data_IF_908531380658
#
_entry.id   IF_908531380658
#
_cell.length_a   1.000
_cell.length_b   1.000
_cell.length_c   1.000
_cell.angle_alpha   90.00
_cell.angle_beta   90.00
_cell.angle_gamma   90.00
#
_symmetry.space_group_name_H-M   'P 1'
#
loop_
_entity.id
_entity.type
_entity.pdbx_description
1 polymer ?
#
# COMPACT_ATOMS: atom_id res chain seq x y z
N UNK A 1 -0.81 15.59 -1.96
CA UNK A 1 -0.32 15.00 -3.19
C UNK A 1 -1.01 15.81 -3.78
N UNK A 2 -0.70 16.64 -5.18
CA UNK A 2 -1.34 17.26 -5.79
C UNK A 2 -1.65 16.91 -7.09
N UNK A 3 -1.51 15.75 -7.87
CA UNK A 3 -1.08 14.64 -8.95
C UNK A 3 -1.89 13.50 -9.11
N UNK A 4 -2.69 13.13 -9.47
CA UNK A 4 -3.49 11.90 -10.33
C UNK A 4 -2.17 11.31 -10.60
N UNK A 5 -1.96 10.04 -10.47
CA UNK A 5 -0.67 9.23 -10.71
C UNK A 5 -1.78 7.86 -11.02
N UNK A 6 -1.43 8.57 -13.22
CA UNK A 6 -2.21 7.44 -14.02
C UNK A 6 -3.15 6.52 -13.61
N UNK A 7 -4.15 7.17 -13.61
CA UNK A 7 -5.42 6.29 -13.55
C UNK A 7 -5.98 5.99 -14.94
N UNK A 8 -5.82 4.53 -14.75
CA UNK A 8 -6.29 3.91 -16.06
C UNK A 8 -7.48 3.91 -16.31
N UNK A 9 -8.01 3.95 -17.57
CA UNK A 9 -9.57 3.92 -18.44
C UNK A 9 -9.91 2.39 -17.75
N UNK A 10 -11.33 2.11 -17.01
CA UNK A 10 -12.01 1.39 -16.91
C UNK A 10 -12.75 0.91 -17.86
N UNK A 11 -13.08 -0.40 -17.99
CA UNK A 11 -14.14 -0.98 -19.10
C UNK A 11 -15.37 -0.29 -19.48
N UNK A 12 -15.40 0.45 -20.68
CA UNK A 12 -16.81 1.37 -21.07
C UNK A 12 -16.76 2.34 -20.42
N UNK A 13 -15.55 3.22 -19.31
CA UNK A 13 -15.23 4.44 -19.01
C UNK A 13 -14.23 5.16 -19.29
N UNK A 14 -13.56 6.14 -20.25
CA UNK A 14 -12.11 6.48 -20.42
C UNK A 14 -12.27 7.66 -19.15
N UNK A 15 -10.58 7.90 -19.15
CA UNK A 15 -10.37 8.48 -18.04
C UNK A 15 -10.42 9.61 -18.51
N UNK A 16 -11.60 10.77 -17.82
CA UNK A 16 -11.92 11.95 -18.20
C UNK A 16 -10.53 12.65 -18.11
N UNK A 17 -10.34 13.90 -18.97
CA UNK A 17 -9.39 14.86 -18.90
C UNK A 17 -9.21 15.62 -17.31
N UNK A 18 -8.09 14.94 -16.95
CA UNK A 18 -6.92 15.24 -15.39
C UNK A 18 -7.04 16.81 -15.81
N UNK A 19 -7.35 17.61 -14.42
CA UNK A 19 -7.00 18.90 -13.80
C UNK A 19 -5.56 18.30 -13.29
N UNK A 20 -4.25 18.96 -13.47
CA UNK A 20 -3.38 18.49 -12.89
C UNK A 20 -3.11 19.33 -11.46
N UNK A 21 -4.29 20.26 -11.50
CA UNK A 21 -4.31 21.09 -9.57
C UNK A 21 -5.55 20.32 -9.20
N UNK A 22 -6.10 19.42 -9.33
CA UNK A 22 -6.88 19.07 -8.42
C UNK A 22 -6.07 17.51 -7.90
N UNK A 23 -6.38 17.52 -6.46
CA UNK A 23 -5.84 16.87 -5.85
C UNK A 23 -6.27 14.95 -6.13
N UNK A 24 -5.47 14.02 -6.40
CA UNK A 24 -6.08 13.21 -6.36
C UNK A 24 -6.65 12.21 -5.48
N UNK A 25 -7.25 12.99 -3.84
CA UNK A 25 -7.99 12.55 -2.91
C UNK A 25 -9.65 12.77 -3.53
N UNK A 26 -9.76 13.83 -4.82
CA UNK A 26 -10.81 14.18 -4.89
C UNK A 26 -11.64 13.39 -6.29
N UNK A 27 -10.01 13.91 -7.10
CA UNK A 27 -10.61 13.60 -8.27
C UNK A 27 -10.59 11.64 -8.64
N UNK A 28 -9.32 10.89 -7.90
CA UNK A 28 -10.05 9.47 -8.30
C UNK A 28 -10.86 9.10 -7.31
N UNK A 29 -11.38 9.36 -5.76
CA UNK A 29 -12.90 8.95 -5.61
C UNK A 29 -14.31 9.12 -6.87
N UNK A 30 -14.13 10.48 -7.14
CA UNK A 30 -15.30 10.69 -8.48
C UNK A 30 -15.31 10.16 -9.25
N UNK A 31 -14.01 9.63 -10.21
CA UNK A 31 -14.06 8.62 -11.11
C UNK A 31 -14.70 6.92 -10.60
N UNK A 32 -14.44 7.27 -9.88
CA UNK A 32 -14.91 5.39 -9.55
C UNK A 32 -16.19 5.11 -8.93
N UNK A 33 -16.36 6.33 -8.21
CA UNK A 33 -17.83 6.68 -7.69
C UNK A 33 -18.85 6.83 -9.12
N UNK A 34 -18.38 7.70 -10.32
CA UNK A 34 -19.32 7.76 -11.50
C UNK A 34 -19.53 6.45 -12.05
N UNK A 35 -17.96 5.65 -12.26
CA UNK A 35 -17.90 4.57 -12.56
C UNK A 35 -19.23 3.48 -11.77
N UNK A 36 -19.46 3.19 -10.51
CA UNK A 36 -20.23 2.60 -10.12
C UNK A 36 -21.71 2.90 -10.12
N UNK A 37 -21.91 3.95 -10.43
CA UNK A 37 -23.25 4.79 -10.67
C UNK A 37 -23.24 4.15 -12.29
N UNK A 38 -22.73 4.02 -13.13
CA UNK A 38 -22.89 3.69 -14.80
C UNK A 38 -22.91 2.50 -14.82
N UNK A 39 -22.10 1.72 -14.00
CA UNK A 39 -22.46 0.10 -14.35
C UNK A 39 -23.53 -0.43 -13.46
N UNK A 40 -24.22 0.33 -12.45
CA UNK A 40 -24.84 -0.46 -11.65
C UNK A 40 -24.17 -1.45 -10.53
N UNK A 41 -23.14 -1.12 -10.34
CA UNK A 41 -22.09 -2.04 -9.61
C UNK A 41 -23.15 -2.28 -8.32
N UNK A 42 -23.25 -3.74 -7.45
CA UNK A 42 -24.34 -4.20 -6.65
C UNK A 42 -23.28 -3.42 -5.41
N UNK A 43 -23.09 -3.14 -5.15
CA UNK A 43 -21.90 -2.54 -4.12
C UNK A 43 -22.87 -2.38 -2.58
N UNK A 44 -21.92 -3.12 -1.64
CA UNK A 44 -22.50 -2.93 -0.21
C UNK A 44 -21.73 -2.27 0.77
N UNK A 45 -22.15 -1.34 1.31
CA UNK A 45 -21.74 0.11 2.06
C UNK A 45 -22.48 0.91 3.17
N UNK A 46 -22.24 1.33 4.50
CA UNK A 46 -20.93 0.72 5.09
C UNK A 46 -21.35 -0.87 5.27
N UNK A 47 -19.95 -1.76 4.98
CA UNK A 47 -20.01 -2.98 5.38
C UNK A 47 -18.41 -3.39 5.38
N UNK A 48 -17.89 -3.71 6.88
CA UNK A 48 -16.64 -4.40 7.16
C UNK A 48 -16.74 -5.92 7.20
N UNK A 49 -15.60 -6.18 6.74
CA UNK A 49 -15.57 -8.28 6.33
C UNK A 49 -14.91 -8.02 7.67
N UNK A 50 -15.19 -8.97 8.57
CA UNK A 50 -15.00 -9.02 9.96
C UNK A 50 -13.31 -10.82 9.79
N UNK A 51 -14.27 -11.60 9.26
CA UNK A 51 -13.01 -13.17 8.59
C UNK A 51 -13.85 -13.30 7.65
N UNK A 52 -12.92 -14.31 7.41
CA UNK A 52 -13.09 -15.74 6.68
C UNK A 52 -12.75 -16.77 6.67
N UNK A 53 -13.58 -17.86 6.58
CA UNK A 53 -12.88 -18.93 6.89
C UNK A 53 -14.00 -20.13 6.30
N UNK A 54 -13.07 -21.45 6.17
CA UNK A 54 -14.59 -22.72 5.34
C UNK A 54 -15.19 -22.84 6.21
N UNK A 55 -16.19 -23.08 5.61
CA UNK A 55 -17.82 -23.94 6.02
C UNK A 55 -17.79 -25.00 6.86
N UNK A 56 -16.67 -25.69 5.94
CA UNK A 56 -16.76 -27.69 6.88
C UNK A 56 -15.37 -27.80 6.22
N UNK A 57 -14.78 -29.48 6.65
CA UNK A 57 -13.86 -29.16 5.79
C UNK A 57 -13.09 -29.96 4.93
N UNK A 58 -14.33 -30.26 3.84
CA UNK A 58 -14.29 -30.35 2.10
C UNK A 58 -13.49 -29.03 1.94
N UNK A 59 -12.37 -29.33 0.91
CA UNK A 59 -11.61 -28.68 0.40
C UNK A 59 -12.13 -27.71 -0.70
N UNK A 60 -13.00 -28.48 -1.60
CA UNK A 60 -14.12 -28.04 -2.54
C UNK A 60 -15.29 -26.83 -1.59
N UNK A 61 -15.24 -27.43 -0.48
CA UNK A 61 -16.80 -26.83 0.09
C UNK A 61 -16.59 -25.06 -0.16
N UNK A 62 -17.84 -24.50 0.72
CA UNK A 62 -17.90 -22.94 0.67
C UNK A 62 -17.18 -21.86 1.28
N UNK A 63 -16.74 -20.91 1.39
CA UNK A 63 -16.05 -20.43 2.36
C UNK A 63 -17.12 -19.46 3.05
N UNK A 64 -17.20 -19.21 4.58
CA UNK A 64 -17.62 -18.09 4.63
C UNK A 64 -17.08 -16.77 5.46
N UNK A 65 -17.90 -15.84 4.93
CA UNK A 65 -17.40 -14.56 4.92
C UNK A 65 -18.49 -13.71 6.04
N UNK A 66 -17.73 -13.25 7.33
CA UNK A 66 -18.87 -12.65 7.95
C UNK A 66 -18.35 -11.14 8.10
N UNK A 67 -19.31 -10.57 8.45
CA UNK A 67 -19.15 -8.58 8.43
C UNK A 67 -19.88 -8.57 9.49
N UNK A 68 -20.32 -6.30 9.61
CA UNK A 68 -21.18 -6.04 9.84
C UNK A 68 -22.52 -6.13 9.23
N UNK A 69 -22.73 -6.54 8.49
CA UNK A 69 -24.13 -6.55 8.25
C UNK A 69 -24.42 -8.17 7.48
N UNK A 70 -23.93 -8.79 8.28
CA UNK A 70 -24.60 -10.51 8.47
C UNK A 70 -23.19 -11.24 7.50
N UNK A 71 -23.40 -12.47 7.59
CA UNK A 71 -22.65 -13.77 6.91
C UNK A 71 -23.01 -13.72 5.72
N UNK A 72 -22.40 -14.44 4.81
CA UNK A 72 -21.55 -15.23 2.84
C UNK A 72 -21.97 -16.29 3.36
N UNK A 73 -22.17 -17.34 2.55
CA UNK A 73 -21.43 -18.26 2.05
C UNK A 73 -21.12 -18.01 0.31
N UNK A 74 -19.90 -18.56 0.08
CA UNK A 74 -19.41 -18.13 -1.34
C UNK A 74 -18.32 -19.67 -1.77
N UNK A 75 -18.35 -19.31 -2.89
CA UNK A 75 -16.93 -20.27 -3.49
C UNK A 75 -15.56 -19.84 -3.26
N UNK A 76 -15.60 -19.00 -4.12
CA UNK A 76 -14.57 -18.21 -3.75
C UNK A 76 -14.48 -16.59 -3.18
N UNK A 77 -12.99 -15.81 -3.34
CA UNK A 77 -13.17 -14.72 -2.51
C UNK A 77 -12.04 -13.87 -2.93
N UNK A 78 -12.45 -13.19 -3.82
CA UNK A 78 -11.43 -12.14 -4.51
C UNK A 78 -11.16 -10.88 -3.08
N UNK A 79 -10.16 -10.88 -2.91
CA UNK A 79 -9.41 -10.07 -2.18
C UNK A 79 -9.08 -8.54 -2.49
N UNK A 80 -9.74 -7.60 -2.59
CA UNK A 80 -9.01 -6.24 -3.21
C UNK A 80 -8.77 -4.94 -1.90
N UNK A 81 -8.61 -5.06 -0.79
CA UNK A 81 -8.64 -4.50 0.53
C UNK A 81 -7.32 -3.49 0.34
N UNK A 82 -6.08 -4.00 -0.52
CA UNK A 82 -5.32 -2.98 -0.57
C UNK A 82 -4.66 -2.83 1.18
N UNK A 83 -4.19 -1.52 1.38
CA UNK A 83 -3.22 -1.16 2.52
C UNK A 83 -3.81 0.11 3.04
N UNK A 84 -4.53 0.67 2.97
CA UNK A 84 -4.74 1.86 3.61
C UNK A 84 -5.00 1.82 4.90
N UNK A 85 -5.53 0.63 5.16
CA UNK A 85 -6.55 0.78 6.73
C UNK A 85 -5.28 0.26 7.70
N UNK A 86 -3.98 -0.29 6.79
CA UNK A 86 -2.72 -0.78 8.04
C UNK A 86 -1.62 -0.06 7.60
N UNK A 87 -1.78 1.17 8.18
CA UNK A 87 -0.51 2.23 8.32
C UNK A 87 0.69 1.46 8.85
N UNK A 88 1.92 1.56 8.73
CA UNK A 88 2.74 0.83 9.64
C UNK A 88 3.77 2.19 10.30
N UNK A 89 3.77 2.24 11.73
CA UNK A 89 3.99 3.26 12.47
C UNK A 89 5.25 2.65 13.29
N UNK A 90 6.42 2.56 13.66
CA UNK A 90 7.38 2.17 14.21
C UNK A 90 7.11 2.02 15.88
N UNK A 91 7.64 1.06 16.26
CA UNK A 91 7.61 1.16 17.75
C UNK A 91 9.02 1.93 18.10
N UNK A 92 8.40 2.68 18.22
CA UNK A 92 10.17 3.55 19.18
C UNK A 92 9.98 4.35 20.45
N UNK A 93 10.86 4.01 21.15
CA UNK A 93 10.56 4.12 22.68
C UNK A 93 10.33 5.50 22.82
N UNK A 94 9.30 5.65 23.92
CA UNK A 94 8.54 7.07 23.96
C UNK A 94 8.02 7.58 23.21
N UNK A 95 7.51 7.23 22.17
CA UNK A 95 6.74 7.51 21.02
C UNK A 95 5.25 8.07 21.04
N UNK A 96 4.66 7.71 22.33
CA UNK A 96 3.49 7.90 22.55
C UNK A 96 3.45 8.65 23.71
N UNK A 97 4.27 8.88 24.54
CA UNK A 97 4.44 10.62 25.45
C UNK A 97 4.77 11.60 24.60
N UNK A 98 4.98 11.61 22.99
CA UNK A 98 5.18 13.15 22.54
C UNK A 98 3.78 13.75 22.43
N UNK A 99 4.57 15.01 23.16
CA UNK A 99 3.49 16.14 23.06
C UNK A 99 2.99 16.94 21.62
N UNK A 100 3.83 17.07 20.51
CA UNK A 100 3.66 17.21 19.65
C UNK A 100 2.68 16.70 18.48
N UNK A 101 3.02 17.29 17.51
CA UNK A 101 2.37 16.35 16.40
C UNK A 101 2.12 15.11 15.61
N UNK A 102 1.78 14.29 15.58
CA UNK A 102 2.08 12.83 15.38
C UNK A 102 0.93 12.24 14.24
N UNK A 103 1.44 12.18 12.88
CA UNK A 103 0.46 11.83 11.86
C UNK A 103 1.01 10.90 10.73
N UNK A 104 0.49 9.82 10.73
CA UNK A 104 1.09 9.00 9.67
C UNK A 104 0.72 9.58 8.35
N UNK A 105 1.32 9.40 7.29
CA UNK A 105 0.90 9.68 5.72
C UNK A 105 -0.55 9.84 4.92
N UNK A 106 -1.36 8.66 5.94
CA UNK A 106 -2.48 8.20 5.33
C UNK A 106 -3.44 9.53 5.92
N UNK A 107 -3.22 10.35 7.27
CA UNK A 107 -3.61 11.10 7.59
C UNK A 107 -3.26 12.45 7.53
N UNK A 108 -2.27 13.12 6.60
CA UNK A 108 -1.72 13.92 6.02
C UNK A 108 -2.92 14.52 4.78
N UNK A 109 -2.96 15.87 4.77
CA UNK A 109 -4.07 16.66 4.59
C UNK A 109 -3.46 17.86 4.02
N UNK A 110 -2.83 18.37 4.13
CA UNK A 110 -1.84 19.53 3.59
C UNK A 110 -0.53 20.53 4.14
N UNK A 111 0.88 21.20 3.87
CA UNK A 111 1.64 21.79 4.35
C UNK A 111 1.35 22.75 5.44
N UNK A 112 0.47 23.26 5.31
CA UNK A 112 -0.37 24.72 5.54
C UNK A 112 -0.12 24.35 7.49
N UNK A 113 -0.71 23.06 7.91
CA UNK A 113 -1.23 22.92 9.20
C UNK A 113 0.05 22.33 9.83
N UNK A 114 1.72 22.89 8.99
CA UNK A 114 2.96 22.61 9.73
C UNK A 114 3.45 23.69 9.54
N UNK A 115 3.15 24.81 9.57
CA UNK A 115 3.77 26.15 9.19
C UNK A 115 4.23 26.68 10.81
N UNK A 116 5.59 27.34 10.38
CA UNK A 116 6.15 27.76 12.54
C UNK A 116 6.22 26.24 12.62
N UNK A 117 6.48 25.20 12.65
CA UNK A 117 7.19 23.91 13.19
C UNK A 117 7.76 23.37 12.61
N UNK A 118 8.83 22.27 13.54
CA UNK A 118 9.95 21.71 13.33
C UNK A 118 9.13 20.24 12.47
N UNK A 119 9.19 20.05 11.77
CA UNK A 119 8.76 18.48 11.31
C UNK A 119 9.93 17.44 11.04
N UNK A 120 9.92 16.33 11.37
CA UNK A 120 10.88 15.45 11.72
C UNK A 120 9.71 14.76 10.50
N UNK A 121 10.12 14.36 9.42
CA UNK A 121 9.69 13.24 7.97
C UNK A 121 9.86 11.45 8.61
N UNK A 122 9.60 10.96 8.64
CA UNK A 122 10.60 9.24 9.18
C UNK A 122 9.81 8.48 7.73
N UNK A 123 10.87 8.30 7.07
CA UNK A 123 10.78 7.32 5.84
C UNK A 123 11.51 7.44 4.47
N UNK A 124 12.03 6.80 4.00
CA UNK A 124 12.70 6.50 3.10
C UNK A 124 12.07 6.16 1.59
N UNK A 125 10.99 6.54 1.26
CA UNK A 125 10.52 5.71 -0.07
C UNK A 125 9.69 7.37 -0.91
N UNK A 126 9.21 7.15 -1.61
CA UNK A 126 8.49 8.64 -2.35
C UNK A 126 7.63 8.97 -2.06
N UNK A 127 6.97 8.77 -0.75
CA UNK A 127 6.17 9.66 -0.11
C UNK A 127 6.80 10.46 1.25
N UNK A 128 7.73 9.91 1.94
CA UNK A 128 8.77 10.63 2.23
C UNK A 128 9.38 12.12 1.31
N UNK A 129 9.85 11.59 0.13
CA UNK A 129 10.48 12.72 -0.62
C UNK A 129 9.03 14.14 -0.91
N UNK A 130 8.21 13.45 -1.19
CA UNK A 130 6.92 14.24 -1.93
C UNK A 130 6.43 15.31 -0.98
N UNK A 131 6.66 14.46 0.53
CA UNK A 131 6.42 15.34 1.79
C UNK A 131 7.45 16.71 2.54
N UNK A 132 8.73 15.80 2.12
CA UNK A 132 9.92 16.72 2.30
C UNK A 132 9.55 17.82 1.57
N UNK A 133 9.26 17.71 0.20
CA UNK A 133 8.97 19.27 -0.73
C UNK A 133 8.28 19.63 -0.58
N UNK A 134 7.32 19.62 -0.44
CA UNK A 134 5.74 20.20 -0.12
C UNK A 134 5.71 20.84 1.29
N UNK A 135 6.92 19.93 2.36
CA UNK A 135 6.26 20.92 3.60
C UNK A 135 7.47 21.77 3.93
N UNK A 136 8.50 21.48 3.28
CA UNK A 136 9.90 22.66 3.43
C UNK A 136 9.43 23.79 2.48
N UNK A 137 8.36 24.15 1.60
CA UNK A 137 7.92 25.46 1.02
C UNK A 137 7.18 26.33 2.22
N UNK A 138 7.02 25.69 3.46
CA UNK A 138 6.54 26.77 4.34
C UNK A 138 7.09 26.47 5.90
N UNK A 139 7.60 25.30 6.27
CA UNK A 139 8.34 25.40 7.40
C UNK A 139 9.67 24.45 7.42
N UNK A 140 10.52 24.21 8.54
CA UNK A 140 12.05 23.35 8.85
C UNK A 140 11.24 22.13 8.61
N UNK A 141 12.09 20.88 7.87
CA UNK A 141 11.91 19.83 7.59
C UNK A 141 13.66 19.07 8.23
N UNK A 142 13.51 18.06 8.85
CA UNK A 142 14.25 16.82 9.22
C UNK A 142 14.22 15.94 8.43
N UNK A 143 14.93 14.76 7.48
CA UNK A 143 14.47 13.71 7.14
C UNK A 143 15.31 12.47 7.81
N UNK A 144 14.40 11.33 8.27
CA UNK A 144 14.56 10.73 8.76
C UNK A 144 14.60 9.30 8.14
N UNK A 145 15.78 8.07 7.97
CA UNK A 145 15.93 6.88 7.52
C UNK A 145 16.10 6.03 8.41
N UNK A 146 15.70 4.85 7.71
CA UNK A 146 16.10 3.57 8.84
C UNK A 146 17.42 3.17 8.22
N UNK A 147 17.36 3.44 6.50
CA UNK A 147 18.25 2.57 5.58
C UNK A 147 18.71 3.84 4.80
N UNK A 148 19.84 4.14 4.24
CA UNK A 148 19.90 4.90 2.86
C UNK A 148 19.71 4.66 2.04
N UNK A 149 18.89 5.53 1.51
CA UNK A 149 17.79 6.08 0.58
C UNK A 149 18.75 5.96 -0.65
N UNK A 150 18.63 4.66 -1.08
CA UNK A 150 19.11 5.09 -2.83
C UNK A 150 18.37 5.77 -3.93
N UNK A 151 19.12 6.26 -4.63
CA UNK A 151 18.72 6.88 -6.06
C UNK A 151 18.93 6.72 -7.27
N UNK A 152 18.00 6.60 -8.37
CA UNK A 152 18.70 6.03 -9.30
C UNK A 152 19.18 6.80 -9.99
N UNK A 153 20.22 6.19 -10.67
CA UNK A 153 20.95 6.94 -11.17
C UNK A 153 21.39 7.36 -12.86
N UNK A 154 19.76 6.99 -13.43
CA UNK A 154 19.22 6.79 -14.96
C UNK A 154 17.92 7.02 -14.05
N UNK A 155 17.01 7.90 -15.68
CA UNK A 155 15.66 7.95 -16.11
C UNK A 155 14.69 6.77 -15.83
N UNK A 156 13.83 6.27 -14.92
CA UNK A 156 13.43 5.42 -14.67
C UNK A 156 12.78 4.97 -15.86
N UNK A 157 13.33 3.61 -16.58
CA UNK A 157 12.38 3.26 -18.04
C UNK A 157 11.38 2.26 -17.51
N UNK A 158 9.65 1.86 -17.79
CA UNK A 158 8.95 1.58 -17.54
C UNK A 158 9.22 0.27 -18.21
N UNK A 159 9.98 -0.09 -19.91
CA UNK A 159 10.22 -1.17 -20.48
C UNK A 159 10.93 -2.41 -19.78
N UNK A 160 12.09 -1.47 -19.45
CA UNK A 160 13.28 -2.54 -18.51
C UNK A 160 13.21 -2.24 -17.14
N UNK A 161 13.09 -1.24 -16.24
CA UNK A 161 13.22 -1.59 -15.05
C UNK A 161 11.67 -1.92 -14.86
N UNK A 162 10.94 -1.65 -15.13
CA UNK A 162 9.23 -2.11 -14.84
C UNK A 162 9.46 -3.49 -15.28
N UNK A 163 10.01 -4.51 -16.12
CA UNK A 163 9.84 -5.93 -16.25
C UNK A 163 10.64 -6.66 -15.41
N UNK A 164 11.87 -5.85 -14.96
CA UNK A 164 12.78 -6.63 -13.76
C UNK A 164 12.14 -6.66 -12.74
N UNK A 165 11.74 -5.20 -12.05
CA UNK A 165 10.78 -4.95 -11.23
C UNK A 165 9.68 -6.14 -11.20
N UNK A 166 8.65 -6.44 -12.11
CA UNK A 166 7.24 -7.36 -11.79
C UNK A 166 8.26 -8.65 -12.12
N UNK A 167 9.35 -8.95 -12.30
CA UNK A 167 9.76 -10.83 -12.30
C UNK A 167 10.75 -11.17 -10.82
N UNK A 168 11.06 -9.87 -10.33
CA UNK A 168 11.98 -9.86 -8.92
C UNK A 168 10.17 -9.73 -7.52
N UNK A 169 9.45 -9.11 -8.03
CA UNK A 169 8.16 -8.77 -6.93
C UNK A 169 7.39 -10.39 -7.04
N UNK A 170 7.35 -10.62 -8.23
CA UNK A 170 6.29 -12.11 -8.54
C UNK A 170 7.30 -13.04 -7.88
N UNK A 171 8.43 -13.42 -8.06
CA UNK A 171 9.40 -14.32 -7.39
C UNK A 171 9.20 -14.68 -6.07
N UNK A 172 9.62 -13.30 -5.44
CA UNK A 172 9.29 -12.55 -4.11
C UNK A 172 8.25 -13.43 -3.65
N UNK A 173 6.61 -12.70 -4.00
CA UNK A 173 5.42 -13.48 -3.91
C UNK A 173 5.30 -14.94 -4.37
N UNK A 174 5.66 -15.66 -5.04
CA UNK A 174 5.51 -17.32 -5.46
C UNK A 174 6.89 -17.93 -3.92
N UNK A 175 7.60 -17.46 -3.91
CA UNK A 175 8.00 -17.87 -2.69
C UNK A 175 7.64 -17.68 -1.33
N UNK A 176 6.72 -16.77 -1.41
CA UNK A 176 5.72 -16.38 0.22
C UNK A 176 6.50 -15.49 0.99
N UNK A 177 7.42 -14.53 -0.03
CA UNK A 177 7.69 -13.28 0.94
C UNK A 177 6.99 -12.15 1.11
N UNK A 178 6.83 -11.60 2.16
CA UNK A 178 6.15 -10.74 2.37
C UNK A 178 6.25 -9.66 1.89
N UNK A 179 4.93 -8.95 1.26
CA UNK A 179 5.37 -7.49 -0.13
C UNK A 179 6.18 -6.25 0.86
N UNK A 180 6.97 -6.06 -0.23
CA UNK A 180 8.04 -5.07 -0.04
C UNK A 180 7.67 -3.46 -0.52
N UNK A 181 7.58 -2.40 -0.59
CA UNK A 181 7.66 -1.11 -1.24
C UNK A 181 8.38 -1.09 -2.59
N UNK A 182 7.46 -0.65 -3.87
CA UNK A 182 8.61 -0.53 -4.92
C UNK A 182 9.52 0.12 -5.25
N UNK A 183 9.88 1.19 -4.17
CA UNK A 183 11.60 1.57 -3.99
C UNK A 183 12.32 0.86 -3.53
N UNK A 184 11.85 -0.75 -2.94
CA UNK A 184 12.89 -1.58 -2.43
C UNK A 184 13.66 -2.18 -3.61
N UNK A 185 12.88 -2.18 -4.52
CA UNK A 185 13.72 -2.92 -5.58
C UNK A 185 14.16 -2.10 -6.78
N UNK A 186 13.84 -0.94 -6.92
CA UNK A 186 14.26 0.25 -8.18
C UNK A 186 15.00 1.17 -7.32
N UNK A 187 14.96 1.48 -6.40
CA UNK A 187 14.97 2.73 -5.64
C UNK A 187 14.41 3.98 -5.50
N UNK A 188 14.66 5.56 -5.58
CA UNK A 188 13.90 6.70 -5.77
C UNK A 188 14.50 6.85 -6.82
N UNK A 189 13.59 7.63 -7.90
CA UNK A 189 13.13 8.23 -9.20
C UNK A 189 13.33 9.60 -9.05
N UNK A 190 14.44 10.75 -9.79
CA UNK A 190 14.75 11.63 -9.98
C UNK A 190 12.93 12.49 -10.37
N UNK A 191 12.29 12.45 -9.95
CA UNK A 191 10.77 13.31 -10.52
C UNK A 191 11.22 14.47 -10.41
N UNK A 192 10.75 15.43 -11.11
CA UNK A 192 9.88 17.03 -10.80
C UNK A 192 9.86 16.74 -8.65
N UNK A 193 9.08 16.71 -8.27
CA UNK A 193 9.68 17.20 -6.56
C UNK A 193 10.68 16.42 -6.01
N UNK A 194 11.16 15.18 -6.70
CA UNK A 194 12.78 14.99 -5.82
C UNK A 194 13.70 16.05 -6.20
N UNK A 195 13.36 17.01 -7.42
CA UNK A 195 14.76 17.65 -7.71
C UNK A 195 14.37 18.85 -6.95
N UNK A 196 12.95 19.23 -6.89
CA UNK A 196 12.58 20.17 -6.35
C UNK A 196 13.20 20.64 -4.77
N UNK A 197 13.03 18.90 -3.82
CA UNK A 197 13.29 19.02 -2.46
C UNK A 197 14.82 18.97 -2.82
N UNK A 198 15.71 18.11 -3.35
CA UNK A 198 17.19 18.45 -3.45
C UNK A 198 17.55 19.85 -3.55
N UNK A 199 17.26 20.41 -4.93
CA UNK A 199 17.41 22.16 -4.88
C UNK A 199 17.14 22.80 -3.73
N UNK A 200 16.55 22.93 -2.99
CA UNK A 200 15.63 23.44 -1.84
C UNK A 200 16.59 22.76 -0.54
N UNK A 201 17.55 21.91 -0.88
CA UNK A 201 18.48 21.03 0.47
C UNK A 201 17.54 20.35 1.29
N UNK A 202 16.59 19.84 1.34
CA UNK A 202 15.92 19.13 2.35
C UNK A 202 16.33 17.77 2.48
N UNK A 203 16.69 16.88 1.19
CA UNK A 203 17.58 15.93 0.74
C UNK A 203 18.33 15.43 1.85
N UNK A 204 18.51 16.26 2.69
CA UNK A 204 19.87 15.69 3.74
C UNK A 204 19.07 14.44 4.68
N UNK A 205 19.99 13.51 4.51
CA UNK A 205 19.59 12.38 5.49
C UNK A 205 19.83 11.88 6.72
N UNK A 206 19.17 11.57 7.83
CA UNK A 206 19.67 11.66 9.32
C UNK A 206 19.29 9.92 9.47
N UNK A 207 20.24 9.12 9.80
CA UNK A 207 19.74 7.73 10.74
C UNK A 207 18.30 8.40 11.57
N UNK A 208 17.71 7.04 11.78
CA UNK A 208 16.43 6.95 12.80
C UNK A 208 16.90 6.95 13.75
N UNK A 209 16.25 8.11 14.47
CA UNK A 209 16.18 8.71 16.13
C UNK A 209 16.37 6.90 16.89
N UNK A 210 16.73 7.20 18.01
CA UNK A 210 16.26 5.73 19.09
C UNK A 210 14.98 5.95 19.66
N UNK A 211 14.95 6.75 20.12
CA UNK A 211 13.81 7.33 20.93
C UNK A 211 12.86 8.33 20.69
N UNK A 212 12.28 9.04 21.19
CA UNK A 212 11.35 10.24 21.17
C UNK A 212 11.32 10.68 22.65
N UNK A 213 11.03 12.06 23.23
CA UNK A 213 11.09 12.30 23.96
C UNK A 213 9.51 13.30 24.04
N UNK A 214 8.91 14.36 24.84
CA UNK A 214 7.94 14.99 24.80
C UNK A 214 7.76 16.19 24.03
N UNK A 215 9.27 16.29 23.17
CA UNK A 215 9.16 17.64 22.54
C UNK A 215 10.04 17.26 21.51
N UNK A 216 10.95 16.34 21.78
CA UNK A 216 12.05 16.14 20.76
C UNK A 216 12.25 14.58 20.31
N UNK A 217 13.55 14.30 19.52
CA UNK A 217 13.77 12.90 19.18
C UNK A 217 15.00 12.85 19.78
N UNK A 218 15.23 11.45 19.70
CA UNK A 218 16.94 11.32 20.80
C UNK A 218 17.62 10.70 19.10
N UNK A 219 18.47 11.28 18.73
CA UNK A 219 19.35 10.67 18.03
C UNK A 219 19.91 9.36 18.23
N UNK A 220 20.75 9.35 16.79
CA UNK A 220 21.50 7.42 17.18
C UNK A 220 23.01 7.90 17.72
N UNK A 221 23.50 9.07 17.71
CA UNK A 221 24.96 9.23 18.68
C UNK A 221 24.26 9.81 20.03
N UNK A 222 22.67 10.06 20.66
CA UNK A 222 22.43 10.03 21.95
C UNK A 222 21.97 12.11 22.02
N UNK A 223 22.35 12.27 21.18
CA UNK A 223 21.71 13.52 21.04
C UNK A 223 20.41 14.09 21.11
N UNK A 224 19.75 15.37 21.30
CA UNK A 224 18.45 15.50 21.16
C UNK A 224 18.42 16.53 20.35
N UNK A 225 17.02 16.49 19.79
CA UNK A 225 17.13 17.28 18.22
C UNK A 225 15.12 17.54 19.01
N UNK A 226 15.18 19.37 18.70
CA UNK A 226 13.80 19.90 19.03
C UNK A 226 12.82 18.90 17.70
N UNK A 227 11.77 18.90 18.00
CA UNK A 227 10.55 18.59 17.06
C UNK A 227 9.55 19.09 17.08
N UNK A 228 8.40 19.81 16.86
CA UNK A 228 6.92 19.73 16.51
C UNK A 228 5.73 18.91 16.32
N UNK A 229 6.28 18.30 15.45
CA UNK A 229 5.59 17.08 14.50
C UNK A 229 6.30 16.08 14.34
N UNK A 230 5.98 14.59 14.11
CA UNK A 230 6.16 13.54 13.56
C UNK A 230 5.54 13.26 11.96
N UNK A 231 6.18 13.02 11.23
CA UNK A 231 5.34 12.77 10.01
C UNK A 231 6.02 10.95 9.68
N UNK A 232 4.99 10.54 9.86
CA UNK A 232 5.26 8.84 9.53
C UNK A 232 4.92 8.68 7.92
N UNK A 233 6.08 8.62 7.43
CA UNK A 233 6.18 8.12 5.78
C UNK A 233 6.64 6.53 5.76
N UNK A 234 5.89 5.95 6.53
CA UNK A 234 6.71 4.80 6.83
C UNK A 234 6.15 3.15 6.24
N UNK A 235 5.29 3.98 5.28
CA UNK A 235 4.36 2.80 4.21
C UNK A 235 3.05 2.35 4.99
N UNK A 236 2.76 1.10 4.72
CA UNK A 236 1.43 0.06 5.03
C UNK A 236 2.11 -0.82 4.59
N UNK A 237 1.30 -1.93 5.24
CA UNK A 237 0.82 -3.30 5.37
C UNK A 237 -0.18 -3.90 4.49
N UNK A 238 -0.47 -4.87 3.74
CA UNK A 238 -1.71 -5.54 3.36
C UNK A 238 -2.39 -5.65 4.24
N UNK A 239 -4.16 -5.49 4.21
CA UNK A 239 -5.04 -5.14 5.43
C UNK A 239 -5.81 -6.59 4.92
N UNK A 240 -5.19 -7.64 5.75
CA UNK A 240 -5.43 -8.83 5.15
C UNK A 240 -5.90 -9.61 6.66
N UNK A 241 -6.33 -8.86 7.86
CA UNK A 241 -6.38 -9.65 9.30
C UNK A 241 -7.67 -10.57 9.19
N UNK A 242 -8.75 -10.30 8.28
CA UNK A 242 -10.02 -10.84 8.02
C UNK A 242 -9.43 -12.34 7.34
N UNK A 243 -8.77 -12.51 6.79
CA UNK A 243 -8.00 -13.78 6.28
C UNK A 243 -7.03 -14.39 6.74
N UNK A 244 -6.92 -14.42 7.85
CA UNK A 244 -6.27 -15.31 9.07
C UNK A 244 -6.39 -17.03 9.24
N UNK A 245 -7.99 -16.66 9.53
CA UNK A 245 -8.29 -17.83 9.71
C UNK A 245 -8.38 -18.97 8.60
N UNK A 246 -7.74 -18.43 7.32
CA UNK A 246 -7.61 -19.33 6.49
C UNK A 246 -6.30 -20.12 6.59
N UNK A 247 -4.97 -19.75 7.37
CA UNK A 247 -4.00 -20.01 7.59
C UNK A 247 -2.63 -19.49 6.10
N UNK A 248 -3.24 -18.61 4.95
CA UNK A 248 -2.77 -18.36 4.49
C UNK A 248 -1.19 -18.44 4.39
N UNK A 249 -0.47 -17.59 5.15
CA UNK A 249 1.31 -17.41 5.36
C UNK A 249 1.71 -18.91 5.33
N UNK A 250 3.01 -18.17 4.28
CA UNK A 250 4.28 -19.34 4.76
C UNK A 250 5.23 -19.21 5.81
N UNK A 251 6.20 -20.19 5.65
CA UNK A 251 6.96 -20.20 6.65
C UNK A 251 7.83 -18.63 6.68
N UNK A 252 7.82 -18.00 5.20
CA UNK A 252 8.66 -16.79 4.90
C UNK A 252 7.66 -15.07 5.89
N UNK A 253 6.63 -15.40 6.44
CA UNK A 253 5.31 -14.53 6.84
C UNK A 253 4.62 -13.95 5.61
N UNK A 254 4.85 -14.19 4.14
CA UNK A 254 4.42 -13.49 3.21
C UNK A 254 3.06 -15.03 3.10
N UNK A 255 2.26 -14.58 1.93
CA UNK A 255 1.44 -15.65 1.58
C UNK A 255 2.24 -15.76 0.04
N UNK A 256 1.91 -16.93 -0.06
CA UNK A 256 2.53 -17.57 -1.46
C UNK A 256 1.77 -17.61 -2.36
N UNK A 257 1.75 -17.17 -3.69
CA UNK A 257 0.77 -16.36 -4.92
C UNK A 257 0.63 -17.71 -6.27
N UNK A 258 -0.01 -18.32 -6.75
CA UNK A 258 0.16 -18.86 -7.93
C UNK A 258 -0.50 -17.70 -8.98
N UNK A 259 -0.27 -16.83 -9.74
CA UNK A 259 -1.05 -16.11 -10.26
C UNK A 259 -1.23 -15.16 -8.95
N UNK A 260 -3.27 -14.80 -8.83
CA UNK A 260 -3.07 -13.94 -8.10
C UNK A 260 -4.17 -15.45 -6.94
N UNK A 261 -4.12 -16.59 -6.77
CA UNK A 261 -4.60 -17.55 -6.35
C UNK A 261 -3.70 -17.12 -4.68
N UNK A 262 -4.04 -17.51 -3.53
CA UNK A 262 -3.34 -17.69 -2.48
C UNK A 262 -2.94 -19.14 -2.51
N UNK A 263 -2.10 -19.74 -2.64
CA UNK A 263 -1.02 -21.24 -2.81
C UNK A 263 -1.75 -22.17 -1.94
N UNK A 264 -2.23 -21.91 -0.52
CA UNK A 264 -2.50 -22.52 0.41
C UNK A 264 -4.40 -22.91 0.26
N UNK A 265 -4.75 -21.73 -0.19
CA UNK A 265 -6.01 -21.61 -0.50
C UNK A 265 -6.98 -21.02 -1.33
N UNK A 266 -6.16 -21.70 -2.68
CA UNK A 266 -6.95 -21.42 -4.43
C UNK A 266 -8.53 -20.62 -4.59
N UNK A 267 -9.40 -21.12 -3.28
CA UNK A 267 -10.77 -20.47 -3.58
C UNK A 267 -10.21 -18.81 -2.95
N UNK A 268 -9.58 -18.36 -2.48
CA UNK A 268 -8.91 -16.76 -2.20
C UNK A 268 -7.99 -16.52 -3.68
N UNK A 269 -8.40 -15.23 -4.20
CA UNK A 269 -7.54 -14.56 -5.00
C UNK A 269 -7.35 -13.23 -4.27
N UNK A 270 -5.88 -12.56 -4.66
CA UNK A 270 -5.34 -11.82 -3.94
C UNK A 270 -4.98 -10.50 -4.81
N UNK A 271 -5.81 -9.46 -5.25
CA UNK A 271 -5.52 -8.43 -5.92
C UNK A 271 -5.09 -7.36 -4.66
N UNK A 272 -4.29 -6.46 -5.38
CA UNK A 272 -3.22 -5.14 -4.65
C UNK A 272 -2.49 -5.95 -4.04
N UNK A 273 -2.04 -6.98 -4.08
CA UNK A 273 -1.12 -7.94 -3.43
C UNK A 273 0.28 -8.31 -3.65
N UNK A 274 1.39 -8.46 -3.49
CA UNK A 274 2.55 -8.64 -4.28
C UNK A 274 2.71 -7.78 -5.73
N UNK A 275 2.68 -8.64 -7.12
CA UNK A 275 2.30 -7.71 -8.22
C UNK A 275 1.73 -7.70 -8.72
N UNK A 276 0.52 -7.64 -8.01
CA UNK A 276 -0.85 -6.71 -8.27
C UNK A 276 -0.79 -5.27 -7.30
N UNK A 277 0.26 -4.83 -6.64
CA UNK A 277 0.33 -3.67 -5.88
C UNK A 277 0.66 -2.36 -6.50
N UNK A 278 0.87 -2.21 -8.09
CA UNK A 278 0.84 -1.13 -9.06
C UNK A 278 -0.96 -1.14 -9.42
N UNK A 279 -1.01 0.02 -10.28
CA UNK A 279 -2.92 0.67 -10.84
C UNK A 279 -2.82 -0.47 -11.80
N UNK A 280 -1.86 -0.42 -12.96
CA UNK A 280 -1.81 -1.60 -13.90
C UNK A 280 -2.00 -2.90 -13.74
N UNK A 281 -0.83 -3.71 -12.67
CA UNK A 281 -0.63 -4.76 -12.28
C UNK A 281 -2.01 -5.20 -11.76
N UNK A 282 -2.93 -4.44 -10.61
CA UNK A 282 -4.13 -4.39 -9.88
C UNK A 282 -5.39 -4.83 -11.22
N UNK A 283 -5.20 -4.06 -12.32
CA UNK A 283 -6.25 -4.54 -13.26
C UNK A 283 -6.26 -5.48 -14.12
N UNK A 284 -4.78 -5.71 -14.49
CA UNK A 284 -4.20 -7.13 -15.33
C UNK A 284 -4.98 -8.43 -14.06
N UNK A 285 -4.21 -8.12 -13.17
CA UNK A 285 -4.93 -9.12 -11.71
C UNK A 285 -6.22 -9.47 -12.05
N UNK A 286 -6.96 -7.99 -11.44
CA UNK A 286 -8.60 -8.44 -11.39
C UNK A 286 -8.91 -9.22 -12.67
N UNK A 287 -8.53 -8.88 -13.81
CA UNK A 287 -9.13 -9.73 -14.80
C UNK A 287 -8.68 -11.08 -14.96
N UNK A 288 -7.52 -11.53 -14.80
CA UNK A 288 -6.99 -12.75 -14.23
C UNK A 288 -8.03 -13.53 -13.51
N UNK A 289 -7.81 -12.83 -12.37
CA UNK A 289 -8.84 -13.72 -11.49
C UNK A 289 -10.31 -13.85 -11.62
N UNK A 290 -10.87 -13.21 -12.58
CA UNK A 290 -12.19 -13.51 -12.59
C UNK A 290 -12.26 -14.08 -13.71
N UNK A 291 -11.01 -14.57 -14.72
CA UNK A 291 -11.39 -15.38 -15.65
C UNK A 291 -10.63 -17.11 -15.14
N UNK A 292 -9.67 -16.87 -14.14
CA UNK A 292 -9.62 -17.94 -13.41
C UNK A 292 -11.01 -18.53 -12.60
N UNK A 293 -11.51 -17.77 -12.07
CA UNK A 293 -12.60 -18.01 -10.89
C UNK A 293 -13.94 -18.15 -12.28
N UNK A 294 -14.23 -17.99 -13.58
CA UNK A 294 -15.20 -18.48 -14.33
C UNK A 294 -14.85 -20.22 -14.58
N UNK A 295 -13.75 -20.50 -14.87
CA UNK A 295 -13.12 -22.05 -15.12
C UNK A 295 -13.80 -22.85 -14.06
N UNK A 296 -13.16 -22.37 -12.76
CA UNK A 296 -13.01 -23.01 -11.37
C UNK A 296 -14.65 -23.58 -11.31
N UNK A 297 -15.61 -22.31 -11.60
CA UNK A 297 -17.10 -22.32 -11.08
C UNK A 297 -18.00 -23.27 -12.34
N UNK A 298 -17.54 -23.00 -13.61
CA UNK A 298 -17.67 -23.87 -14.64
C UNK A 298 -17.36 -25.65 -14.48
N UNK A 299 -16.43 -25.54 -13.93
CA UNK A 299 -15.54 -26.99 -13.88
C UNK A 299 -15.28 -27.23 -12.82
N UNK A 300 -16.28 -27.16 -11.32
CA UNK A 300 -16.17 -27.54 -9.84
C UNK A 300 -14.62 -28.68 -9.96
N UNK A 301 -14.92 -29.69 -10.59
CA UNK A 301 -14.55 -31.26 -10.19
C UNK A 301 -12.81 -30.98 -10.51
N UNK A 302 -12.59 -29.73 -11.82
CA UNK A 302 -10.82 -29.46 -12.22
C UNK A 302 -10.41 -28.57 -10.84
N UNK A 303 -11.38 -27.95 -10.43
CA UNK A 303 -10.81 -26.51 -9.75
C UNK A 303 -9.67 -27.11 -8.37
N UNK A 304 -8.34 -26.47 -8.49
CA UNK A 304 -7.64 -26.14 -7.75
C UNK A 304 -8.19 -26.48 -5.99
N UNK A 305 -7.37 -27.42 -5.25
CA UNK A 305 -8.08 -27.64 -3.47
C UNK A 305 -6.54 -27.22 -2.82
N UNK A 306 -7.11 -26.55 -1.68
CA UNK A 306 -6.33 -26.37 -0.93
C UNK A 306 -5.46 -27.22 -0.56
N UNK A 307 -3.90 -26.71 0.25
CA UNK A 307 -2.40 -27.58 0.17
C UNK A 307 -2.68 -27.58 1.40
N UNK A 308 -3.06 -28.54 2.60
CA UNK A 308 -2.76 -28.30 4.02
C UNK A 308 -1.59 -29.26 4.34
N UNK A 309 -0.78 -27.96 5.12
CA UNK A 309 0.42 -29.13 5.40
C UNK A 309 0.81 -29.36 6.69
#
# INVERSE_FOLDING_TARGET
MATVNGIFGLPGMPVPPVDPTEPSRTAVPRYFADYEREEGLPLLRPVRVLSVASVDADPRGDLRVTSTAGSWRTAAVVNATGTWDAPVIPDIPGRDGFLGVQLHTRDYVDARAFAGMRVAVVGGGISAVQLLEEISRVTDTLWYTRREPVFLDHEFSPGEDGVDVERRVAADAAAGRPPRSVVSYTGLGWTGYARAARDRGVLVRRPLFRAVGARHVVEADGSSTSVDAILWATGFRASLAHLEGLDLRGPLGGIPLVGTRAAREPRVHLVGYGPSQSTVGANRAGRAAVRELARDLADPAGAPVPVRA
#
